data_IF_369368140667
#
_entry.id   IF_369368140667
#
_cell.length_a   1.000
_cell.length_b   1.000
_cell.length_c   1.000
_cell.angle_alpha   90.00
_cell.angle_beta   90.00
_cell.angle_gamma   90.00
#
_symmetry.space_group_name_H-M   'P 1'
#
loop_
_entity.id
_entity.type
_entity.pdbx_description
1 polymer ?
#
# COMPACT_ATOMS: atom_id res chain seq x y z
N UNK A 1 33.17 8.32 15.86
CA UNK A 1 32.30 7.18 15.05
C UNK A 1 30.60 7.73 15.86
N UNK A 2 30.13 8.41 16.27
CA UNK A 2 29.14 8.40 16.69
C UNK A 2 27.79 8.97 15.90
N UNK A 3 28.81 9.25 14.40
CA UNK A 3 27.50 9.79 13.82
C UNK A 3 27.35 8.65 12.93
N UNK A 4 27.52 7.51 11.94
CA UNK A 4 27.10 6.34 11.69
C UNK A 4 25.70 5.90 12.39
N UNK A 5 25.88 5.60 13.58
CA UNK A 5 24.97 5.23 14.72
C UNK A 5 23.51 6.46 14.92
N UNK A 6 24.22 7.49 15.06
CA UNK A 6 23.18 8.25 15.33
C UNK A 6 22.05 8.24 13.86
N UNK A 7 22.87 8.49 12.67
CA UNK A 7 22.01 8.44 11.43
C UNK A 7 21.37 6.97 12.05
N UNK A 8 21.49 5.71 11.97
CA UNK A 8 20.47 4.44 12.14
C UNK A 8 19.35 4.87 12.79
N UNK A 9 20.31 5.59 13.99
CA UNK A 9 18.45 5.66 15.41
C UNK A 9 17.30 6.50 14.45
N UNK A 10 18.09 7.70 13.99
CA UNK A 10 17.13 8.51 13.00
C UNK A 10 16.33 7.81 11.77
N UNK A 11 17.18 7.22 11.34
CA UNK A 11 16.45 6.58 10.42
C UNK A 11 14.99 5.49 10.84
N UNK A 12 15.04 5.17 11.92
CA UNK A 12 14.53 3.42 12.81
C UNK A 12 13.27 5.03 13.26
N UNK A 13 13.70 6.19 13.81
CA UNK A 13 12.43 6.76 14.50
C UNK A 13 11.60 7.51 13.88
N UNK A 14 11.86 7.60 12.37
CA UNK A 14 11.59 8.86 11.18
C UNK A 14 10.84 7.93 9.59
N UNK A 15 11.48 6.88 9.42
CA UNK A 15 11.78 5.55 7.74
C UNK A 15 10.51 4.93 8.25
N UNK A 16 10.72 4.17 9.63
CA UNK A 16 10.78 2.88 9.97
C UNK A 16 9.07 2.70 9.81
N UNK A 17 8.19 3.79 10.05
CA UNK A 17 6.74 3.66 10.11
C UNK A 17 6.29 2.85 8.80
N UNK A 18 5.12 1.62 8.88
CA UNK A 18 5.20 1.54 7.59
C UNK A 18 3.53 1.98 7.58
N UNK A 19 3.26 2.72 6.33
CA UNK A 19 2.30 3.29 5.89
C UNK A 19 1.14 2.23 5.39
N UNK A 20 0.28 1.94 5.32
CA UNK A 20 -0.55 0.74 4.72
C UNK A 20 -1.90 1.47 4.33
N UNK A 21 -2.58 1.27 3.59
CA UNK A 21 -3.62 1.79 2.54
C UNK A 21 -4.25 0.75 2.63
N UNK A 22 -5.98 0.64 2.96
CA UNK A 22 -6.77 -0.04 2.51
C UNK A 22 -8.31 0.05 2.86
N UNK A 23 -8.95 -0.89 3.30
CA UNK A 23 -10.64 0.01 3.74
C UNK A 23 -10.62 -1.06 4.75
N UNK A 24 -11.60 -0.48 6.04
CA UNK A 24 -12.21 -0.89 6.77
C UNK A 24 -12.51 -2.60 6.71
N UNK A 25 -12.44 -3.58 7.90
CA UNK A 25 -13.38 -4.57 7.48
C UNK A 25 -13.25 -5.00 5.99
N UNK A 26 -11.95 -5.32 5.64
CA UNK A 26 -10.87 -5.83 4.74
C UNK A 26 -10.55 -6.91 5.13
N UNK A 27 -10.65 -8.79 5.14
CA UNK A 27 -10.09 -9.35 6.19
C UNK A 27 -8.42 -9.31 5.64
N UNK A 28 -8.07 -9.50 4.26
CA UNK A 28 -6.51 -9.18 4.27
C UNK A 28 -6.37 -7.95 5.11
N UNK A 29 -6.68 -6.91 4.74
CA UNK A 29 -5.82 -5.77 5.59
C UNK A 29 -6.44 -6.57 6.99
N UNK A 30 -6.84 -6.90 7.64
CA UNK A 30 -6.73 -7.46 8.62
C UNK A 30 -5.47 -8.57 9.14
N UNK A 31 -5.52 -9.30 8.04
CA UNK A 31 -4.66 -10.04 8.47
C UNK A 31 -3.00 -9.42 8.77
N UNK A 32 -2.78 -8.65 7.55
CA UNK A 32 -1.48 -7.33 7.23
C UNK A 32 -1.43 -7.08 8.94
N UNK A 33 -2.47 -6.34 9.16
CA UNK A 33 -2.26 -5.50 10.20
C UNK A 33 -2.02 -6.73 11.83
N UNK A 34 -2.60 -7.49 11.76
CA UNK A 34 -2.10 -8.31 12.50
C UNK A 34 -0.59 -8.70 12.73
N UNK A 35 -0.64 -9.47 11.34
CA UNK A 35 1.47 -9.71 11.22
C UNK A 35 2.33 -8.39 11.53
N UNK A 36 1.79 -7.58 11.14
CA UNK A 36 2.47 -6.37 11.46
C UNK A 36 2.73 -5.90 12.98
N UNK A 37 1.45 -5.62 14.17
CA UNK A 37 1.56 -5.87 15.57
C UNK A 37 2.46 -6.97 16.22
N UNK A 38 2.19 -8.14 15.49
CA UNK A 38 2.80 -9.61 16.04
C UNK A 38 4.44 -9.43 15.72
N UNK A 39 4.80 -8.42 15.28
CA UNK A 39 6.40 -8.66 14.78
C UNK A 39 6.89 -6.96 15.26
N UNK A 40 5.78 -6.17 16.20
CA UNK A 40 6.52 -5.21 16.56
C UNK A 40 6.94 -4.24 15.78
N UNK A 41 6.40 -4.24 14.81
CA UNK A 41 5.97 -2.92 13.54
C UNK A 41 5.44 -1.55 13.54
N UNK A 42 6.29 -0.43 13.97
CA UNK A 42 5.18 0.89 13.62
C UNK A 42 4.65 0.55 12.46
N UNK A 43 3.36 1.22 12.68
CA UNK A 43 2.27 1.18 11.15
C UNK A 43 1.00 2.18 11.51
N UNK A 44 1.09 2.82 10.52
CA UNK A 44 -0.14 3.64 10.44
C UNK A 44 -0.95 2.84 9.25
N UNK A 45 -2.17 2.98 9.98
CA UNK A 45 -3.42 2.32 9.18
C UNK A 45 -4.13 3.72 8.57
N UNK A 46 -4.54 3.73 6.99
CA UNK A 46 -4.98 4.88 6.05
C UNK A 46 -6.28 4.23 5.36
N UNK A 47 -7.42 4.61 5.95
CA UNK A 47 -8.49 4.30 4.96
C UNK A 47 -8.33 5.23 4.12
N UNK A 48 -8.03 4.23 2.47
CA UNK A 48 -8.71 5.41 1.42
C UNK A 48 -9.82 5.59 1.02
N UNK A 49 -10.55 5.20 1.18
CA UNK A 49 -12.61 5.50 1.25
C UNK A 49 -12.68 6.93 1.73
N UNK A 50 -11.98 7.20 3.44
CA UNK A 50 -12.36 8.02 4.34
C UNK A 50 -10.85 9.41 3.72
N UNK A 51 -9.61 8.61 3.06
CA UNK A 51 -9.03 9.83 3.36
C UNK A 51 -8.37 9.74 1.82
N UNK A 52 -8.70 10.01 0.50
CA UNK A 52 -8.87 10.04 -0.58
C UNK A 52 -6.79 9.72 -1.23
N UNK A 53 -6.83 8.90 -1.94
CA UNK A 53 -5.42 8.63 -2.42
C UNK A 53 -4.92 9.98 -3.10
N UNK A 54 -3.70 10.94 -2.92
CA UNK A 54 -3.39 11.90 -3.99
C UNK A 54 -2.92 11.80 -4.87
N UNK A 55 -2.87 12.62 -5.90
CA UNK A 55 -2.09 12.22 -7.36
C UNK A 55 -0.57 11.46 -7.09
N UNK A 56 -0.14 12.48 -6.35
CA UNK A 56 1.37 12.08 -5.97
C UNK A 56 1.46 10.32 -5.57
N UNK A 57 0.34 10.40 -4.14
CA UNK A 57 0.58 8.92 -3.23
C UNK A 57 0.31 7.97 -4.90
N UNK A 58 -0.15 8.19 -5.61
CA UNK A 58 -0.99 7.33 -6.78
C UNK A 58 0.06 7.11 -7.70
N UNK A 59 1.08 7.78 -7.88
CA UNK A 59 2.18 8.03 -8.63
C UNK A 59 2.96 7.01 -7.89
N UNK A 60 3.31 7.40 -6.50
CA UNK A 60 4.35 6.54 -5.71
C UNK A 60 4.19 4.71 -6.29
N UNK A 61 2.98 4.56 -5.66
CA UNK A 61 2.41 3.24 -5.95
C UNK A 61 2.30 3.02 -7.10
N UNK A 62 2.43 3.63 -8.05
CA UNK A 62 2.07 2.62 -10.11
C UNK A 62 3.78 2.90 -9.61
N UNK A 63 5.09 3.43 -9.68
CA UNK A 63 6.47 3.61 -9.82
C UNK A 63 6.38 2.48 -9.17
N UNK A 64 5.97 2.27 -7.91
CA UNK A 64 6.99 0.76 -6.72
C UNK A 64 6.36 -0.07 -7.40
N UNK A 65 5.12 -1.05 -8.00
CA UNK A 65 4.78 -1.66 -8.57
C UNK A 65 4.09 -2.45 -9.76
N UNK A 66 3.74 -0.97 -10.44
CA UNK A 66 3.49 -1.01 -11.73
C UNK A 66 1.55 -1.17 -11.87
N UNK A 67 0.97 -0.55 -12.56
CA UNK A 67 -0.52 -0.99 -12.72
C UNK A 67 -0.66 -2.27 -12.75
N UNK A 68 -0.43 -3.10 -13.13
CA UNK A 68 -0.65 -4.16 -13.02
C UNK A 68 -0.65 -5.31 -12.11
N UNK A 69 0.11 -4.66 -10.81
CA UNK A 69 0.05 -5.14 -9.56
C UNK A 69 -0.87 -4.62 -8.77
N UNK A 70 -0.87 -3.38 -9.02
CA UNK A 70 -1.41 -2.49 -8.33
C UNK A 70 -3.39 -2.23 -8.20
N UNK A 71 -3.76 -2.92 -9.46
CA UNK A 71 -5.50 -2.47 -9.47
C UNK A 71 -5.36 -3.86 -9.92
N UNK A 72 -6.38 -4.03 -8.84
CA UNK A 72 -7.30 -5.52 -8.65
C UNK A 72 -8.25 -5.76 -9.64
N UNK A 73 -8.25 -6.66 -10.91
CA UNK A 73 -8.74 -6.81 -12.24
C UNK A 73 -9.73 -7.92 -11.53
N UNK A 74 -10.27 -8.55 -10.48
CA UNK A 74 -10.80 -9.55 -9.85
C UNK A 74 -12.01 -8.97 -9.45
N UNK A 75 -11.79 -7.67 -8.90
CA UNK A 75 -12.58 -6.28 -8.22
C UNK A 75 -13.85 -6.20 -9.10
N UNK A 76 -15.02 -6.54 -8.45
CA UNK A 76 -16.51 -5.58 -8.76
C UNK A 76 -16.40 -4.57 -9.78
N UNK A 77 -15.45 -3.30 -8.71
CA UNK A 77 -15.47 -2.09 -9.08
C UNK A 77 -14.54 -2.52 -11.00
N UNK A 78 -13.88 -3.17 -10.94
CA UNK A 78 -12.57 -3.44 -12.68
C UNK A 78 -13.60 -3.82 -13.51
N UNK A 79 -14.42 -5.17 -12.82
CA UNK A 79 -15.30 -5.81 -14.06
C UNK A 79 -16.47 -4.67 -14.61
N UNK A 80 -16.78 -3.77 -13.46
CA UNK A 80 -17.81 -2.58 -14.39
C UNK A 80 -17.56 -1.88 -15.31
N UNK A 81 -15.72 -1.38 -15.30
CA UNK A 81 -15.63 -0.66 -16.32
C UNK A 81 -15.70 -1.08 -17.61
N UNK A 82 -16.09 -0.31 -18.60
CA UNK A 82 -15.84 -0.17 -20.25
C UNK A 82 -14.54 -0.91 -20.76
N UNK A 83 -14.54 -1.44 -22.07
CA UNK A 83 -13.25 -1.97 -22.30
C UNK A 83 -12.65 -0.77 -22.64
N UNK A 84 -12.58 0.20 -22.82
CA UNK A 84 -11.90 1.35 -22.79
C UNK A 84 -11.48 1.73 -21.68
N UNK A 85 -12.06 2.04 -21.03
CA UNK A 85 -11.53 2.43 -19.35
C UNK A 85 -10.11 1.27 -19.02
N UNK A 86 -10.94 -0.04 -18.67
CA UNK A 86 -9.86 -1.26 -17.95
C UNK A 86 -8.62 -1.20 -19.40
N UNK A 87 -8.33 -0.40 -20.04
CA UNK A 87 -7.09 -0.36 -20.94
C UNK A 87 -6.59 1.07 -20.63
N UNK A 88 -6.85 1.96 -20.60
CA UNK A 88 -6.73 3.29 -20.19
C UNK A 88 -6.86 3.82 -18.44
N UNK A 89 -6.28 2.58 -17.88
CA UNK A 89 -6.35 3.22 -15.88
C UNK A 89 -5.77 4.56 -15.60
N UNK A 90 -6.11 5.44 -14.80
CA UNK A 90 -5.55 6.17 -14.66
C UNK A 90 -5.75 6.93 -12.88
N UNK A 91 -5.34 7.99 -12.63
CA UNK A 91 -5.90 8.46 -11.22
C UNK A 91 -7.39 9.11 -11.48
N UNK A 92 -7.55 9.47 -12.16
CA UNK A 92 -8.84 10.20 -12.35
C UNK A 92 -10.04 8.82 -11.96
N UNK A 93 -9.69 7.67 -12.76
CA UNK A 93 -10.53 6.91 -12.93
C UNK A 93 -10.38 5.89 -11.29
N UNK A 94 -9.51 5.78 -10.71
CA UNK A 94 -8.77 5.44 -9.22
C UNK A 94 -9.85 6.31 -8.33
N UNK A 95 -9.50 7.39 -8.41
CA UNK A 95 -10.22 8.17 -7.61
C UNK A 95 -11.95 8.43 -7.42
N UNK A 96 -12.86 8.01 -9.05
CA UNK A 96 -13.67 7.54 -8.69
C UNK A 96 -13.99 6.47 -8.45
N UNK A 97 -13.25 5.49 -7.88
CA UNK A 97 -13.61 3.57 -8.26
C UNK A 97 -12.77 3.40 -6.81
N UNK A 98 -11.87 4.28 -6.13
CA UNK A 98 -11.35 3.52 -5.23
C UNK A 98 -10.39 2.15 -5.01
N UNK A 99 -11.75 1.22 -5.00
CA UNK A 99 -11.93 -0.11 -4.48
C UNK A 99 -11.03 -0.82 -5.86
N UNK A 100 -10.77 0.05 -7.03
CA UNK A 100 -9.56 -0.77 -8.02
C UNK A 100 -8.49 -0.98 -7.45
N UNK A 101 -7.87 0.03 -6.22
CA UNK A 101 -6.54 -0.23 -5.90
C UNK A 101 -6.71 -1.76 -5.12
N UNK A 102 -5.76 -2.63 -5.10
CA UNK A 102 -5.48 -4.02 -4.51
C UNK A 102 -5.63 -3.08 -3.11
N UNK A 103 -6.01 -4.29 -1.92
CA UNK A 103 -5.73 -4.19 -0.73
C UNK A 103 -4.82 -5.28 0.55
N UNK A 104 -4.47 -4.84 1.19
CA UNK A 104 -3.81 -3.05 1.32
C UNK A 104 -2.34 -3.03 0.41
N UNK A 105 -2.15 -1.43 0.60
CA UNK A 105 -1.09 -1.40 -0.26
C UNK A 105 0.07 -0.78 1.15
N UNK A 106 1.18 -1.22 1.19
CA UNK A 106 2.43 -1.08 1.99
C UNK A 106 3.14 0.13 1.75
N UNK A 107 3.97 1.20 2.46
CA UNK A 107 5.11 1.65 2.20
C UNK A 107 5.62 1.99 2.78
N UNK A 108 7.04 1.34 2.79
CA UNK A 108 7.79 1.58 3.97
C UNK A 108 9.38 1.93 3.26
N UNK A 109 9.45 2.92 3.17
CA UNK A 109 11.27 3.85 3.05
C UNK A 109 10.94 4.05 1.58
N UNK A 110 10.00 4.27 0.90
CA UNK A 110 9.80 4.04 -0.66
C UNK A 110 9.77 3.25 -1.23
N UNK A 111 9.34 1.74 -0.62
CA UNK A 111 9.29 1.00 -1.15
C UNK A 111 7.92 0.23 -1.07
N UNK A 112 7.56 -0.11 -1.86
CA UNK A 112 5.54 -0.26 -2.31
C UNK A 112 5.76 -1.97 -2.40
N UNK A 113 4.64 -2.57 -1.05
CA UNK A 113 4.32 -3.89 -1.45
C UNK A 113 2.80 -4.23 -1.44
N UNK A 114 2.43 -5.21 -2.15
CA UNK A 114 0.13 -4.97 -2.37
C UNK A 114 -0.20 -6.35 -1.91
N UNK A 115 -1.11 -6.72 -0.95
CA UNK A 115 -1.71 -7.63 -0.96
C UNK A 115 -0.76 -8.18 0.54
N UNK A 116 -1.37 -9.62 0.85
CA UNK A 116 -0.68 -9.92 1.91
C UNK A 116 0.01 -11.40 2.12
N UNK A 117 1.13 -11.49 2.22
CA UNK A 117 1.49 -13.03 2.36
C UNK A 117 2.10 -13.09 3.31
N UNK A 118 2.53 -14.09 4.24
CA UNK A 118 3.57 -14.12 5.36
C UNK A 118 4.80 -14.51 4.81
N UNK A 119 4.77 -15.03 3.57
CA UNK A 119 6.22 -15.27 3.12
C UNK A 119 6.99 -13.93 2.51
N UNK A 120 5.84 -12.99 1.77
CA UNK A 120 6.23 -11.87 1.13
C UNK A 120 6.38 -10.37 2.46
N UNK A 121 5.60 -10.61 3.35
CA UNK A 121 6.20 -9.62 4.45
C UNK A 121 7.48 -10.09 5.25
N UNK A 122 7.20 -11.13 5.43
CA UNK A 122 8.85 -11.64 6.04
C UNK A 122 9.89 -11.72 5.24
N UNK A 123 10.02 -11.74 3.98
CA UNK A 123 11.29 -11.36 3.29
C UNK A 123 11.18 -9.38 2.77
N UNK A 124 10.13 -8.79 3.07
CA UNK A 124 9.90 -7.24 2.83
C UNK A 124 10.54 -6.50 4.10
N UNK A 125 10.09 -7.16 5.03
CA UNK A 125 10.69 -6.32 6.35
C UNK A 125 11.96 -7.52 7.06
N UNK A 126 12.76 -7.49 6.19
CA UNK A 126 13.86 -8.42 6.99
C UNK A 126 14.94 -6.92 6.76
#
# INVERSE_FOLDING_TARGET
>A
MMGPLLSYWRVRLVTDIVKIYGIKNCDTVKKALKFLSSKSFSYEFIDYREHPISRDLFEEMEQGVGLDVLINKRSTSFRALSDEEKQNINYELVTKYPTLIKRPVLIQNGNVMVGFSDKQYSEFFL
#
